data_IF_988916870192
#
_entry.id   IF_988916870192
#
_cell.length_a   1.000
_cell.length_b   1.000
_cell.length_c   1.000
_cell.angle_alpha   90.00
_cell.angle_beta   90.00
_cell.angle_gamma   90.00
#
_symmetry.space_group_name_H-M   'P 1'
#
loop_
_entity.id
_entity.type
_entity.pdbx_description
1 polymer ?
#
# COMPACT_ATOMS: atom_id res chain seq x y z
N UNK A 1 -4.78 -6.34 14.02
CA UNK A 1 -5.65 -7.80 14.40
C UNK A 1 -5.26 -8.75 13.51
N UNK A 2 -4.76 -9.55 14.03
CA UNK A 2 -4.65 -10.93 12.94
C UNK A 2 -5.81 -11.75 12.44
N UNK A 3 -6.13 -11.70 11.56
CA UNK A 3 -6.58 -12.74 10.37
C UNK A 3 -6.40 -14.66 10.95
N UNK A 4 -7.54 -14.88 11.35
CA UNK A 4 -7.57 -16.26 11.77
C UNK A 4 -7.35 -16.70 10.50
N UNK A 5 -6.13 -18.05 9.93
CA UNK A 5 -6.15 -18.69 8.85
C UNK A 5 -7.15 -19.42 8.97
N UNK A 6 -7.73 -19.95 7.79
CA UNK A 6 -9.07 -20.22 7.40
C UNK A 6 -9.94 -20.12 7.88
N UNK A 7 -10.79 -19.21 8.40
CA UNK A 7 -12.39 -19.28 9.10
C UNK A 7 -13.32 -20.02 8.36
N UNK A 8 -14.16 -20.57 9.04
CA UNK A 8 -15.52 -21.07 8.75
C UNK A 8 -15.99 -19.92 8.49
N UNK A 9 -16.79 -19.99 7.21
CA UNK A 9 -17.52 -19.16 6.91
C UNK A 9 -18.90 -18.92 6.54
N UNK A 10 -19.31 -20.13 7.18
CA UNK A 10 -20.74 -20.32 7.60
C UNK A 10 -21.16 -20.71 9.16
N UNK A 11 -22.25 -20.18 9.53
CA UNK A 11 -22.64 -20.63 10.57
C UNK A 11 -24.20 -20.60 10.27
N UNK A 12 -24.57 -22.11 10.96
CA UNK A 12 -25.85 -22.26 11.20
C UNK A 12 -26.44 -22.04 12.26
N UNK A 13 -27.81 -21.40 12.60
CA UNK A 13 -27.98 -20.74 13.86
C UNK A 13 -29.87 -21.30 13.93
N UNK A 14 -30.37 -20.89 15.01
CA UNK A 14 -32.15 -21.50 15.18
C UNK A 14 -32.28 -22.60 15.22
N UNK A 15 -31.76 -23.52 15.65
CA UNK A 15 -31.64 -25.08 15.83
C UNK A 15 -31.55 -25.86 14.01
N UNK A 16 -30.84 -25.36 13.07
CA UNK A 16 -30.53 -25.82 11.28
C UNK A 16 -31.16 -24.89 10.81
N UNK A 17 -32.41 -24.24 11.16
CA UNK A 17 -33.55 -23.67 10.12
C UNK A 17 -32.48 -22.00 9.47
N UNK A 18 -31.08 -21.45 10.20
CA UNK A 18 -31.04 -20.19 9.37
C UNK A 18 -29.56 -20.33 9.03
N UNK A 19 -29.06 -20.35 7.94
CA UNK A 19 -27.89 -20.29 7.44
C UNK A 19 -27.61 -18.93 6.95
N UNK A 20 -26.33 -18.65 7.90
CA UNK A 20 -26.07 -16.68 7.37
C UNK A 20 -24.15 -17.02 7.60
N UNK A 21 -23.67 -15.87 7.04
CA UNK A 21 -22.31 -15.96 6.94
C UNK A 21 -21.47 -15.52 8.68
N UNK A 22 -20.68 -16.00 8.53
CA UNK A 22 -19.85 -16.06 9.99
C UNK A 22 -18.89 -15.08 9.51
N UNK A 23 -19.19 -14.30 11.39
CA UNK A 23 -18.20 -13.52 11.03
C UNK A 23 -16.35 -13.93 11.29
N UNK A 24 -15.67 -13.18 10.54
CA UNK A 24 -14.32 -13.49 10.07
C UNK A 24 -12.99 -13.50 11.19
N UNK A 25 -13.15 -12.01 12.42
CA UNK A 25 -12.57 -11.56 13.23
C UNK A 25 -12.39 -12.38 14.49
N UNK A 26 -11.15 -12.62 15.03
CA UNK A 26 -10.59 -13.44 16.21
C UNK A 26 -11.23 -12.74 17.24
N UNK A 27 -11.80 -13.10 18.27
CA UNK A 27 -12.66 -12.63 19.54
C UNK A 27 -11.69 -12.41 20.14
N UNK A 28 -11.20 -11.22 20.88
CA UNK A 28 -10.12 -11.23 22.15
C UNK A 28 -10.51 -11.90 23.36
N UNK A 29 -11.23 -12.18 23.37
CA UNK A 29 -11.49 -12.83 25.12
C UNK A 29 -11.50 -14.62 24.65
N UNK A 30 -11.43 -14.89 23.57
CA UNK A 30 -11.14 -16.07 23.22
C UNK A 30 -10.29 -17.05 22.74
N UNK A 31 -9.72 -16.11 21.74
CA UNK A 31 -8.89 -16.23 20.88
C UNK A 31 -9.24 -16.89 19.66
N UNK A 32 -10.30 -17.33 19.66
CA UNK A 32 -11.10 -18.06 18.58
C UNK A 32 -12.02 -17.60 17.88
N UNK A 33 -12.45 -18.11 16.15
CA UNK A 33 -13.20 -17.38 15.71
C UNK A 33 -14.43 -16.79 16.46
N UNK A 34 -15.09 -15.46 16.19
CA UNK A 34 -16.22 -14.86 16.57
C UNK A 34 -17.17 -16.07 16.11
N UNK A 35 -17.85 -16.00 16.95
CA UNK A 35 -19.28 -17.02 16.79
C UNK A 35 -20.50 -16.52 16.62
N UNK A 36 -20.53 -14.83 15.97
CA UNK A 36 -21.70 -14.20 15.98
C UNK A 36 -21.33 -14.44 14.43
N UNK A 37 -22.87 -14.01 13.64
CA UNK A 37 -23.56 -13.62 12.35
C UNK A 37 -22.51 -12.37 12.05
N UNK A 38 -22.15 -12.73 11.15
CA UNK A 38 -21.65 -11.47 9.90
C UNK A 38 -22.53 -10.64 9.93
N UNK A 39 -22.42 -9.47 9.51
CA UNK A 39 -23.28 -8.14 9.29
C UNK A 39 -23.91 -8.18 7.46
N UNK A 40 -24.92 -8.19 7.30
CA UNK A 40 -25.14 -8.53 5.96
C UNK A 40 -24.68 -7.22 5.00
N UNK A 41 -24.67 -5.96 5.40
CA UNK A 41 -23.67 -5.08 4.93
C UNK A 41 -22.62 -4.78 4.76
N UNK A 42 -21.87 -5.78 5.91
CA UNK A 42 -20.25 -6.41 5.54
C UNK A 42 -19.27 -6.30 4.87
N UNK A 43 -18.68 -5.78 4.03
CA UNK A 43 -17.89 -6.40 2.62
C UNK A 43 -16.91 -7.55 3.36
N UNK A 44 -16.23 -7.44 4.50
CA UNK A 44 -15.44 -7.98 5.25
C UNK A 44 -15.74 -9.37 5.74
N UNK A 45 -17.10 -9.27 5.93
CA UNK A 45 -17.86 -10.84 6.47
C UNK A 45 -17.61 -10.95 7.95
N UNK A 46 -17.45 -9.33 8.99
CA UNK A 46 -17.41 -8.76 10.38
C UNK A 46 -19.02 -8.74 10.88
N UNK A 47 -19.20 -9.10 12.17
CA UNK A 47 -20.13 -8.88 13.00
C UNK A 47 -20.26 -7.24 13.50
N UNK A 48 -20.94 -6.61 13.76
CA UNK A 48 -21.23 -5.14 14.24
C UNK A 48 -20.34 -5.19 15.35
N UNK A 49 -19.63 -5.81 16.17
CA UNK A 49 -19.07 -5.78 17.44
C UNK A 49 -17.54 -5.75 16.84
N UNK A 50 -17.37 -6.22 15.34
CA UNK A 50 -15.85 -6.44 14.64
C UNK A 50 -15.86 -5.50 14.12
N UNK A 51 -16.41 -4.75 14.10
CA UNK A 51 -16.79 -3.78 13.03
C UNK A 51 -17.69 -3.64 11.45
N UNK A 52 -18.41 -4.80 11.50
CA UNK A 52 -19.42 -5.17 9.96
C UNK A 52 -19.97 -3.83 10.22
N UNK A 53 -20.83 -2.94 10.96
CA UNK A 53 -21.00 -2.08 10.54
C UNK A 53 -20.59 -0.63 10.08
N UNK A 54 -19.55 -0.26 10.23
CA UNK A 54 -18.11 -0.14 10.81
C UNK A 54 -18.50 0.91 9.26
N UNK A 55 -18.49 2.22 8.71
CA UNK A 55 -17.97 2.45 7.03
C UNK A 55 -16.84 2.96 6.87
N UNK A 56 -16.37 3.75 7.50
CA UNK A 56 -15.45 4.80 7.65
C UNK A 56 -16.38 5.98 7.43
N UNK A 57 -15.21 7.14 7.29
CA UNK A 57 -15.64 8.16 7.18
C UNK A 57 -15.66 8.39 5.42
N UNK A 58 -16.85 9.19 5.56
CA UNK A 58 -17.51 9.06 3.59
C UNK A 58 -16.94 10.55 2.91
N UNK A 59 -17.11 11.22 3.31
CA UNK A 59 -16.60 12.46 3.13
C UNK A 59 -15.02 13.00 3.56
N UNK A 60 -15.03 14.28 2.50
CA UNK A 60 -13.59 14.56 2.36
C UNK A 60 -12.99 15.45 3.43
N UNK A 61 -13.48 16.09 4.14
CA UNK A 61 -13.90 16.64 5.34
C UNK A 61 -12.89 15.93 6.58
N UNK A 62 -14.24 14.51 6.62
CA UNK A 62 -13.85 13.73 7.42
C UNK A 62 -12.43 12.87 7.21
N UNK A 63 -12.14 12.53 5.79
CA UNK A 63 -11.23 11.78 5.65
C UNK A 63 -9.56 13.10 6.15
N UNK A 64 -10.32 13.85 5.72
CA UNK A 64 -8.90 15.04 6.29
C UNK A 64 -8.74 15.26 7.98
N UNK A 65 -9.76 15.34 8.74
CA UNK A 65 -9.47 15.24 9.99
C UNK A 65 -8.88 14.31 10.60
N UNK A 66 -8.96 13.06 10.39
CA UNK A 66 -8.38 11.91 10.41
C UNK A 66 -6.77 11.86 9.91
N UNK A 67 -6.63 12.09 8.69
CA UNK A 67 -5.54 12.32 7.97
C UNK A 67 -4.40 13.35 9.08
N UNK A 68 -5.34 14.90 9.49
CA UNK A 68 -4.29 15.71 10.07
C UNK A 68 -3.76 14.90 12.00
N UNK A 69 -4.99 14.31 12.73
CA UNK A 69 -4.81 13.62 13.58
C UNK A 69 -3.63 12.44 13.43
N UNK A 70 -3.32 12.02 12.36
CA UNK A 70 -2.42 10.98 12.44
C UNK A 70 -1.05 11.73 11.95
N UNK A 71 -1.04 12.69 11.48
CA UNK A 71 0.31 13.07 10.67
C UNK A 71 1.01 13.60 12.24
N UNK A 72 2.58 13.22 12.35
CA UNK A 72 3.48 13.60 13.30
C UNK A 72 4.32 14.20 12.98
N UNK A 73 5.19 13.96 11.59
CA UNK A 73 6.21 14.40 11.25
C UNK A 73 6.16 15.26 10.00
N UNK A 74 4.88 14.79 9.41
CA UNK A 74 4.99 15.24 7.75
C UNK A 74 5.72 14.46 6.57
N UNK A 75 6.76 13.95 6.93
CA UNK A 75 7.63 12.96 6.31
C UNK A 75 6.67 11.35 5.37
N UNK A 76 5.44 11.30 6.03
CA UNK A 76 4.75 10.20 5.17
C UNK A 76 3.32 10.95 4.80
N UNK A 77 3.47 12.42 4.53
CA UNK A 77 2.44 13.02 3.85
C UNK A 77 2.52 12.43 2.00
N UNK A 78 1.24 12.22 1.28
CA UNK A 78 1.78 12.09 0.36
C UNK A 78 2.08 12.71 -0.36
N UNK A 79 2.10 14.08 -0.27
CA UNK A 79 3.28 14.80 -1.37
C UNK A 79 4.75 14.67 -1.00
N UNK A 80 5.16 14.53 0.22
CA UNK A 80 6.14 14.16 0.77
C UNK A 80 7.06 12.84 0.12
N UNK A 81 6.51 11.63 0.06
CA UNK A 81 5.68 10.44 -0.42
C UNK A 81 6.58 10.49 -2.49
N UNK A 82 5.92 11.44 -2.61
CA UNK A 82 5.92 11.67 -4.03
C UNK A 82 7.27 12.26 -4.47
N UNK A 83 7.64 13.18 -3.78
CA UNK A 83 8.71 13.62 -4.11
C UNK A 83 9.88 13.17 -3.76
N UNK A 84 9.92 12.42 -2.40
CA UNK A 84 11.00 11.12 -2.41
C UNK A 84 11.27 10.07 -3.35
N UNK A 85 9.89 9.44 -4.05
CA UNK A 85 9.57 8.66 -5.22
C UNK A 85 10.32 9.51 -6.30
N UNK A 86 9.76 10.66 -6.68
CA UNK A 86 10.84 11.38 -7.62
C UNK A 86 12.16 11.61 -7.92
N UNK A 87 12.36 11.58 -6.47
CA UNK A 87 14.16 11.95 -6.29
C UNK A 87 14.88 10.36 -6.68
N UNK A 88 13.84 9.33 -6.27
CA UNK A 88 14.08 7.79 -6.53
C UNK A 88 14.39 7.51 -7.45
N UNK A 89 13.38 8.34 -8.27
CA UNK A 89 13.80 7.81 -10.07
C UNK A 89 14.71 8.58 -10.33
N UNK A 90 15.18 9.84 -10.29
CA UNK A 90 16.08 10.65 -10.46
C UNK A 90 17.64 9.87 -10.54
N UNK A 91 17.64 9.37 -9.14
CA UNK A 91 19.01 8.69 -8.56
C UNK A 91 19.28 7.83 -9.24
N UNK A 92 18.15 6.61 -9.86
CA UNK A 92 18.13 5.54 -10.57
C UNK A 92 19.14 6.10 -11.74
N UNK A 93 18.14 6.72 -12.82
CA UNK A 93 18.99 7.31 -14.04
C UNK A 93 20.33 8.08 -13.25
N UNK A 94 20.91 8.88 -12.87
CA UNK A 94 21.87 8.96 -12.54
C UNK A 94 22.85 7.70 -12.71
N UNK A 95 22.55 6.79 -11.45
CA UNK A 95 23.11 5.64 -11.79
C UNK A 95 23.69 5.15 -12.50
N UNK A 96 22.62 4.86 -13.29
CA UNK A 96 22.86 4.23 -14.71
C UNK A 96 23.44 4.80 -15.59
N UNK A 97 23.46 6.02 -15.88
CA UNK A 97 24.85 6.88 -16.56
C UNK A 97 25.88 6.74 -16.21
N UNK A 98 26.23 7.07 -14.82
CA UNK A 98 27.10 6.69 -14.24
C UNK A 98 28.29 5.67 -14.16
N UNK A 99 27.27 4.89 -14.71
CA UNK A 99 27.86 3.11 -14.98
C UNK A 99 28.03 2.85 -16.25
N UNK A 100 27.37 3.64 -16.89
CA UNK A 100 27.63 4.11 -18.54
C UNK A 100 28.56 4.60 -18.57
N UNK A 101 29.37 5.58 -17.90
CA UNK A 101 30.67 6.27 -18.41
C UNK A 101 31.67 6.33 -17.72
N UNK A 102 31.60 4.78 -17.06
CA UNK A 102 32.73 4.53 -15.77
C UNK A 102 32.92 4.95 -14.65
N UNK A 103 31.96 5.92 -14.55
CA UNK A 103 32.09 6.78 -12.85
C UNK A 103 32.43 6.21 -11.84
N UNK A 104 32.24 5.01 -11.89
CA UNK A 104 32.26 3.57 -10.71
C UNK A 104 33.39 3.16 -10.96
N UNK A 105 34.12 3.13 -10.01
CA UNK A 105 35.19 1.60 -9.65
C UNK A 105 34.41 0.31 -9.86
N UNK A 106 33.46 0.12 -10.04
CA UNK A 106 32.92 -1.05 -10.07
C UNK A 106 31.17 -0.65 -10.32
N UNK A 107 30.63 -1.62 -11.16
CA UNK A 107 29.08 -1.59 -11.87
C UNK A 107 27.84 -1.03 -10.51
N UNK A 108 27.29 -0.01 -9.83
CA UNK A 108 26.93 -0.27 -9.01
C UNK A 108 25.15 -0.68 -9.64
N UNK A 109 24.61 -1.42 -8.23
CA UNK A 109 23.46 -1.91 -8.45
C UNK A 109 22.37 -1.32 -6.77
N UNK A 110 21.56 -1.00 -7.35
CA UNK A 110 20.34 -0.45 -6.56
C UNK A 110 19.48 -2.14 -6.11
N UNK A 111 19.59 -2.12 -4.39
CA UNK A 111 18.87 -3.12 -4.01
C UNK A 111 17.57 -2.82 -4.01
N UNK A 112 17.23 -4.03 -4.16
CA UNK A 112 15.53 -4.11 -3.74
C UNK A 112 14.88 -3.86 -5.42
N UNK A 113 13.80 -3.22 -5.38
CA UNK A 113 12.25 -2.95 -6.49
C UNK A 113 12.71 -1.61 -7.12
N UNK A 114 12.79 -0.97 -8.35
CA UNK A 114 13.36 0.04 -8.31
C UNK A 114 11.89 0.94 -8.53
N UNK A 115 11.96 2.10 -8.29
CA UNK A 115 11.31 3.12 -8.48
C UNK A 115 10.00 2.87 -9.12
N UNK A 116 9.06 3.44 -8.72
CA UNK A 116 7.64 3.64 -9.79
C UNK A 116 8.19 4.55 -10.69
N UNK A 117 7.76 4.45 -12.13
CA UNK A 117 7.87 5.71 -13.27
C UNK A 117 9.52 5.18 -13.81
N UNK A 118 10.26 4.74 -13.30
CA UNK A 118 11.52 4.16 -13.94
C UNK A 118 11.42 2.98 -14.94
N UNK A 119 12.17 3.77 -16.31
CA UNK A 119 12.26 3.19 -17.38
C UNK A 119 13.80 2.39 -17.97
N UNK A 120 13.86 0.90 -18.10
CA UNK A 120 15.48 0.72 -17.92
C UNK A 120 15.36 1.15 -19.46
N UNK A 121 16.49 2.25 -19.85
CA UNK A 121 16.80 2.63 -21.36
C UNK A 121 18.03 2.20 -21.77
N UNK A 122 18.51 1.99 -23.10
CA UNK A 122 19.70 1.77 -23.92
C UNK A 122 20.65 2.78 -23.92
N UNK A 123 21.22 2.46 -23.10
CA UNK A 123 22.47 4.57 -22.79
C UNK A 123 23.40 4.47 -24.34
N UNK A 124 23.87 3.09 -25.30
CA UNK A 124 24.69 3.39 -25.74
C UNK A 124 23.70 4.16 -27.21
N UNK A 125 22.55 3.83 -27.21
CA UNK A 125 21.45 5.46 -28.05
C UNK A 125 21.65 6.63 -27.58
N UNK A 126 22.26 7.38 -28.53
CA UNK A 126 21.83 8.75 -28.58
C UNK A 126 20.68 9.44 -27.63
N UNK A 127 19.71 8.82 -28.31
CA UNK A 127 18.58 9.33 -28.31
C UNK A 127 17.65 9.00 -26.63
N UNK A 128 18.17 7.97 -26.75
CA UNK A 128 17.71 7.22 -24.88
C UNK A 128 18.80 7.35 -24.00
N UNK A 129 20.30 7.99 -24.13
CA UNK A 129 20.73 8.82 -23.39
C UNK A 129 20.37 10.29 -23.24
N UNK A 130 20.18 10.91 -24.06
CA UNK A 130 19.31 12.57 -23.69
C UNK A 130 17.99 12.42 -23.21
N UNK A 131 17.02 10.98 -23.63
CA UNK A 131 16.44 10.86 -22.32
C UNK A 131 16.36 10.60 -20.99
N UNK A 132 17.53 9.88 -21.15
CA UNK A 132 18.01 9.88 -19.56
C UNK A 132 18.76 10.82 -18.67
N UNK A 133 19.37 11.63 -19.47
CA UNK A 133 20.08 13.46 -18.99
C UNK A 133 18.65 13.84 -18.40
N UNK A 134 17.31 14.52 -19.60
CA UNK A 134 16.11 14.80 -19.36
C UNK A 134 15.18 14.81 -18.13
N UNK A 135 15.52 13.31 -17.87
CA UNK A 135 14.65 12.68 -16.74
C UNK A 135 15.16 13.15 -15.31
N UNK A 136 16.27 13.54 -15.58
CA UNK A 136 17.37 14.05 -14.61
C UNK A 136 17.23 15.53 -13.96
N UNK A 137 16.87 16.41 -14.77
CA UNK A 137 17.12 17.67 -14.89
C UNK A 137 15.65 17.99 -14.11
N UNK A 138 15.53 18.69 -13.12
CA UNK A 138 14.51 19.25 -12.72
C UNK A 138 13.36 20.43 -13.71
N UNK A 139 12.16 19.85 -13.75
CA UNK A 139 10.93 20.55 -14.52
C UNK A 139 10.93 21.80 -13.83
N UNK A 140 11.62 22.96 -14.29
CA UNK A 140 11.36 24.24 -14.68
C UNK A 140 9.57 24.66 -14.75
#
# INVERSE_FOLDING_TARGET
>A
MSQIKNPELILITAGGRIKCRRCTAKSSRTEEQCKRPASKLSKTSKCSRHGGLSTGPKTKEGKDRIRSTHLKHGEETLEAKAERSAKSVMFKYLLDLGNHVGLFYTQLKTRGRPPSGYVRLNLTDPEELALAILKILPNK
#
